data_IF_471526308824
#
_entry.id   IF_471526308824
#
_cell.length_a   1.000
_cell.length_b   1.000
_cell.length_c   1.000
_cell.angle_alpha   90.00
_cell.angle_beta   90.00
_cell.angle_gamma   90.00
#
_symmetry.space_group_name_H-M   'P 1'
#
loop_
_entity.id
_entity.type
_entity.pdbx_description
1 polymer ?
#
# COMPACT_ATOMS: atom_id res chain seq x y z
N UNK A 1 3.85 -34.14 -10.74
CA UNK A 1 2.65 -34.13 -10.55
C UNK A 1 2.38 -33.41 -8.92
N UNK A 2 2.39 -34.03 -8.10
CA UNK A 2 2.48 -34.14 -6.34
C UNK A 2 3.06 -32.68 -6.13
N UNK A 3 3.62 -31.45 -7.00
CA UNK A 3 4.25 -29.94 -6.80
C UNK A 3 3.20 -29.44 -7.58
N UNK A 4 2.12 -29.99 -8.51
CA UNK A 4 1.66 -29.06 -9.14
C UNK A 4 -0.01 -29.22 -8.52
N UNK A 5 -0.10 -30.14 -7.87
CA UNK A 5 -1.42 -29.98 -6.97
C UNK A 5 -1.04 -29.68 -5.74
N UNK A 6 -0.01 -29.34 -4.98
CA UNK A 6 0.66 -28.29 -4.02
C UNK A 6 0.01 -27.44 -3.97
N UNK A 7 0.88 -26.82 -5.48
CA UNK A 7 1.21 -25.16 -6.38
C UNK A 7 -0.55 -24.72 -5.75
N UNK A 8 -1.48 -25.45 -6.34
CA UNK A 8 -3.09 -25.21 -6.57
C UNK A 8 -3.52 -25.13 -5.29
N UNK A 9 -3.54 -25.45 -4.41
CA UNK A 9 -3.52 -25.74 -2.95
C UNK A 9 -3.64 -24.60 -2.46
N UNK A 10 -4.89 -23.78 -1.57
CA UNK A 10 -4.72 -23.14 -0.39
C UNK A 10 -3.99 -23.01 0.84
N UNK A 11 -3.04 -22.43 1.00
CA UNK A 11 -1.76 -22.31 1.99
C UNK A 11 -2.44 -23.92 3.39
N UNK A 12 -3.71 -23.30 4.10
CA UNK A 12 -3.97 -24.09 5.20
C UNK A 12 -4.19 -25.52 4.38
N UNK A 13 -4.48 -26.01 3.44
CA UNK A 13 -4.57 -26.81 2.74
C UNK A 13 -3.15 -27.80 2.42
N UNK A 14 -2.50 -27.01 1.68
CA UNK A 14 -1.36 -27.46 1.20
C UNK A 14 -0.43 -27.90 2.37
N UNK A 15 -0.03 -26.73 3.64
CA UNK A 15 0.34 -27.47 5.17
C UNK A 15 -0.60 -28.68 5.40
N UNK A 16 -1.58 -28.90 5.75
CA UNK A 16 -2.09 -29.86 6.12
C UNK A 16 -2.13 -31.39 4.93
N UNK A 17 -1.58 -31.28 3.96
CA UNK A 17 -0.94 -32.65 3.10
C UNK A 17 0.04 -33.15 3.55
N UNK A 18 0.96 -32.35 4.46
CA UNK A 18 1.95 -32.55 4.87
C UNK A 18 1.69 -33.63 6.08
N UNK A 19 0.68 -33.63 6.55
CA UNK A 19 0.68 -34.67 7.75
C UNK A 19 -0.07 -36.42 6.98
N UNK A 20 -0.29 -36.26 5.60
CA UNK A 20 -0.70 -37.07 5.07
C UNK A 20 0.42 -38.03 4.49
N UNK A 21 1.96 -37.46 4.23
CA UNK A 21 2.95 -38.55 4.09
C UNK A 21 3.63 -37.52 4.33
N UNK A 22 5.33 -38.33 4.61
CA UNK A 22 6.43 -37.88 4.85
C UNK A 22 7.05 -37.21 3.34
N UNK A 23 6.46 -37.41 2.31
CA UNK A 23 7.10 -37.05 0.94
C UNK A 23 6.56 -35.76 0.52
N UNK A 24 5.22 -35.53 1.41
CA UNK A 24 4.78 -33.85 0.90
C UNK A 24 5.26 -33.06 1.76
N UNK A 25 6.28 -32.85 2.97
CA UNK A 25 6.69 -32.26 3.51
C UNK A 25 8.24 -31.30 2.91
N UNK A 26 8.81 -31.68 2.06
CA UNK A 26 10.05 -31.05 2.04
C UNK A 26 9.07 -30.81 0.24
N UNK A 27 8.49 -30.95 -0.54
CA UNK A 27 7.39 -30.38 -1.30
C UNK A 27 6.57 -29.02 -1.17
N UNK A 28 6.08 -29.40 -0.15
CA UNK A 28 5.44 -28.12 0.56
C UNK A 28 6.16 -27.18 0.95
N UNK A 29 7.61 -27.78 1.87
CA UNK A 29 8.26 -26.17 2.22
C UNK A 29 9.46 -25.63 1.10
N UNK A 30 9.21 -26.23 -0.25
CA UNK A 30 10.26 -25.61 -1.15
C UNK A 30 9.33 -25.23 -2.76
N UNK A 31 8.35 -25.55 -2.17
CA UNK A 31 7.12 -24.61 -3.53
C UNK A 31 7.33 -23.25 -3.02
N UNK A 32 6.99 -22.34 -4.14
CA UNK A 32 6.53 -21.42 -4.34
C UNK A 32 5.72 -20.60 -4.50
N UNK A 33 5.24 -20.00 -2.95
CA UNK A 33 4.22 -19.36 -2.51
C UNK A 33 3.37 -18.14 -3.29
N UNK A 34 2.56 -18.17 -3.74
CA UNK A 34 2.09 -16.81 -4.49
C UNK A 34 1.26 -16.05 -4.06
N UNK A 35 0.93 -16.29 -2.93
CA UNK A 35 0.20 -15.63 -1.83
C UNK A 35 -0.26 -16.11 -0.44
N UNK A 36 0.17 -15.28 0.38
CA UNK A 36 0.14 -15.55 2.05
C UNK A 36 -0.64 -14.36 2.39
N UNK A 37 -1.95 -14.72 2.86
CA UNK A 37 -3.09 -13.98 3.27
C UNK A 37 -3.08 -14.55 5.16
N UNK A 38 -2.71 -13.85 5.98
CA UNK A 38 -2.93 -13.87 7.39
C UNK A 38 -4.37 -13.96 8.01
N UNK A 39 -5.62 -13.78 7.49
CA UNK A 39 -6.66 -13.90 7.85
C UNK A 39 -7.55 -14.79 7.28
N UNK A 40 -6.88 -15.53 6.39
CA UNK A 40 -7.22 -17.10 6.13
C UNK A 40 -6.24 -18.25 6.70
N UNK A 41 -5.43 -17.69 7.39
CA UNK A 41 -4.90 -18.74 8.02
C UNK A 41 -5.80 -19.73 9.27
N UNK A 42 -5.91 -18.87 9.83
CA UNK A 42 -6.67 -18.91 11.50
C UNK A 42 -7.76 -18.00 11.45
N UNK A 43 -8.90 -18.61 12.58
CA UNK A 43 -9.92 -17.81 13.19
C UNK A 43 -9.07 -17.14 14.49
N UNK A 44 -9.06 -15.78 14.19
CA UNK A 44 -8.81 -14.73 15.51
C UNK A 44 -7.76 -14.45 15.30
N UNK A 45 -7.14 -13.25 15.56
CA UNK A 45 -5.91 -12.52 15.04
C UNK A 45 -4.85 -13.47 15.90
N UNK A 46 -4.45 -13.77 17.01
CA UNK A 46 -3.22 -14.36 17.28
C UNK A 46 -3.06 -15.84 16.92
N UNK A 47 -3.68 -16.61 16.67
CA UNK A 47 -3.74 -18.15 16.20
C UNK A 47 -3.57 -18.17 14.50
N UNK A 48 -3.89 -16.45 14.13
CA UNK A 48 -3.82 -15.90 12.70
C UNK A 48 -2.20 -16.25 12.51
N UNK A 49 -1.91 -14.80 13.70
CA UNK A 49 -0.45 -14.42 13.51
C UNK A 49 0.83 -16.04 14.14
N UNK A 50 0.48 -16.62 14.95
CA UNK A 50 0.90 -18.01 15.20
C UNK A 50 1.44 -18.84 14.02
N UNK A 51 0.50 -19.28 13.51
CA UNK A 51 0.43 -19.78 12.19
C UNK A 51 1.24 -19.12 11.21
N UNK A 52 1.23 -17.49 10.94
CA UNK A 52 2.28 -17.38 9.62
C UNK A 52 3.51 -17.40 10.29
N UNK A 53 4.14 -17.23 11.88
CA UNK A 53 5.29 -17.55 12.02
C UNK A 53 6.02 -18.80 11.72
N UNK A 54 4.46 -19.33 11.60
CA UNK A 54 5.37 -20.84 11.92
C UNK A 54 5.39 -21.39 10.39
N UNK A 55 4.66 -20.66 9.29
CA UNK A 55 4.54 -21.23 7.89
C UNK A 55 5.99 -20.39 7.69
N UNK A 56 6.33 -19.37 7.66
CA UNK A 56 7.63 -18.59 7.67
C UNK A 56 8.60 -19.35 8.20
N UNK A 57 8.60 -19.78 9.37
CA UNK A 57 9.74 -20.40 9.75
C UNK A 57 10.05 -22.03 9.32
N UNK A 58 8.78 -22.43 8.80
CA UNK A 58 9.06 -23.50 8.26
C UNK A 58 9.35 -23.81 6.83
N UNK A 59 8.85 -22.94 5.92
CA UNK A 59 8.84 -22.80 4.68
C UNK A 59 10.07 -21.95 4.08
N UNK A 60 10.50 -23.00 3.31
CA UNK A 60 11.55 -21.89 2.48
C UNK A 60 11.78 -21.34 0.85
N UNK A 61 10.61 -22.03 0.23
CA UNK A 61 10.09 -21.51 -0.50
C UNK A 61 9.93 -19.67 -0.88
N UNK A 62 10.17 -19.21 -1.98
CA UNK A 62 9.85 -17.73 -2.24
C UNK A 62 8.32 -17.47 -1.93
N UNK A 63 8.11 -16.25 -1.36
CA UNK A 63 6.23 -15.85 -1.41
C UNK A 63 6.65 -14.61 -1.95
N UNK A 64 5.38 -14.24 -3.05
CA UNK A 64 5.24 -13.51 -3.94
C UNK A 64 4.55 -12.60 -3.79
N UNK A 65 3.74 -12.62 -2.58
CA UNK A 65 2.43 -11.96 -2.11
C UNK A 65 2.28 -12.01 -0.46
N UNK A 66 2.33 -10.92 0.35
CA UNK A 66 1.93 -11.33 1.68
C UNK A 66 1.06 -10.03 2.10
N UNK A 67 -0.36 -10.57 2.70
CA UNK A 67 -1.41 -10.21 2.90
C UNK A 67 -1.66 -10.25 4.34
N UNK A 68 -1.25 -8.95 5.09
CA UNK A 68 -0.88 -8.92 6.51
C UNK A 68 -2.00 -7.76 7.22
N UNK A 69 -3.10 -8.16 7.91
CA UNK A 69 -4.12 -7.46 8.50
C UNK A 69 -4.48 -7.43 9.85
N UNK A 70 -5.68 -6.93 10.35
CA UNK A 70 -5.35 -6.45 11.86
C UNK A 70 -4.74 -6.86 12.68
N UNK A 71 -3.99 -6.28 13.30
CA UNK A 71 -3.47 -7.32 14.44
C UNK A 71 -3.22 -6.66 15.57
N UNK A 72 -3.39 -6.96 16.90
CA UNK A 72 -3.46 -7.05 17.84
C UNK A 72 -2.40 -7.01 18.71
N UNK A 73 -1.05 -6.49 18.10
CA UNK A 73 0.20 -7.31 18.42
C UNK A 73 0.95 -6.00 19.34
N UNK A 74 1.01 -7.10 20.45
CA UNK A 74 2.16 -6.95 21.73
C UNK A 74 3.40 -5.93 21.19
N UNK A 75 3.92 -5.84 22.28
CA UNK A 75 5.95 -5.78 22.39
C UNK A 75 6.65 -6.61 21.59
N UNK A 76 6.33 -7.75 22.29
CA UNK A 76 7.00 -9.13 21.18
C UNK A 76 6.40 -9.40 20.02
N UNK A 77 5.22 -9.65 19.80
CA UNK A 77 5.14 -9.00 18.64
C UNK A 77 5.70 -8.50 17.78
N UNK A 78 5.82 -7.45 17.84
CA UNK A 78 6.76 -6.47 16.95
C UNK A 78 8.46 -6.66 16.50
N UNK A 79 8.70 -7.35 17.44
CA UNK A 79 10.28 -7.53 17.30
C UNK A 79 10.26 -9.11 16.43
N UNK A 80 9.02 -10.12 17.02
CA UNK A 80 8.97 -11.33 15.69
C UNK A 80 8.51 -10.30 14.30
N UNK A 81 7.75 -9.52 14.05
CA UNK A 81 7.28 -9.21 12.66
C UNK A 81 8.55 -8.60 12.74
N UNK A 82 9.30 -7.56 13.18
CA UNK A 82 10.73 -7.07 12.01
C UNK A 82 11.78 -8.49 12.06
N UNK A 83 11.81 -9.25 12.64
CA UNK A 83 12.53 -10.15 12.62
C UNK A 83 12.02 -11.52 10.93
N UNK A 84 10.64 -11.32 11.18
CA UNK A 84 9.68 -11.81 9.93
C UNK A 84 9.93 -11.27 8.30
N UNK A 85 10.19 -10.18 8.68
CA UNK A 85 10.67 -9.44 7.23
C UNK A 85 12.11 -9.35 6.88
N UNK A 86 12.56 -9.72 8.21
CA UNK A 86 14.19 -9.88 7.34
C UNK A 86 14.63 -11.73 7.09
N UNK A 87 13.18 -12.26 6.62
CA UNK A 87 13.59 -13.60 6.45
C UNK A 87 13.81 -13.93 4.91
N UNK A 88 14.47 -14.48 4.45
CA UNK A 88 14.89 -15.02 3.04
C UNK A 88 13.25 -15.06 2.10
N UNK A 89 12.60 -16.00 2.53
CA UNK A 89 11.49 -16.28 2.12
C UNK A 89 10.83 -15.43 1.77
N UNK A 90 11.06 -13.60 2.07
CA UNK A 90 10.24 -12.41 1.61
C UNK A 90 11.22 -12.06 0.64
N UNK A 91 12.15 -12.45 0.15
CA UNK A 91 13.01 -11.22 -0.34
C UNK A 91 12.63 -11.32 -2.19
N UNK A 92 12.13 -12.02 -2.50
CA UNK A 92 11.25 -12.10 -3.80
C UNK A 92 9.48 -11.54 -4.11
N UNK A 93 9.15 -10.79 -2.74
CA UNK A 93 7.91 -10.66 -2.45
C UNK A 93 7.77 -9.05 -3.47
N UNK A 94 6.75 -9.84 -4.04
CA UNK A 94 5.94 -8.68 -5.35
C UNK A 94 5.10 -7.76 -4.56
N UNK A 95 4.19 -8.42 -3.60
CA UNK A 95 3.01 -7.86 -3.27
C UNK A 95 3.03 -7.78 -1.82
N UNK A 96 2.96 -6.87 -0.92
CA UNK A 96 3.14 -6.20 -0.02
C UNK A 96 1.31 -5.61 0.18
N UNK A 97 0.61 -6.29 1.54
CA UNK A 97 -0.37 -5.64 2.51
C UNK A 97 -0.27 -5.44 3.42
N UNK A 98 -0.20 -4.80 3.99
CA UNK A 98 0.08 -3.76 5.23
C UNK A 98 -1.06 -3.41 6.30
N UNK A 99 -2.12 -3.83 6.87
CA UNK A 99 -2.98 -3.33 7.60
C UNK A 99 -2.67 -3.21 9.03
N UNK A 100 -2.27 -2.60 9.99
CA UNK A 100 -2.43 -2.56 11.34
C UNK A 100 -3.78 -2.52 12.02
N UNK A 101 -4.09 -2.17 11.43
CA UNK A 101 -5.91 -1.45 12.39
C UNK A 101 -5.58 -1.38 13.50
N UNK A 102 -4.75 -0.58 14.19
CA UNK A 102 -4.56 0.43 15.23
C UNK A 102 -3.40 1.26 15.45
N UNK A 103 -3.06 1.60 13.93
CA UNK A 103 -1.92 3.14 13.81
C UNK A 103 -0.80 2.54 14.69
N UNK A 104 -0.06 1.52 14.02
CA UNK A 104 1.43 1.44 14.72
C UNK A 104 2.43 1.33 13.79
N UNK A 105 3.69 1.93 13.95
CA UNK A 105 4.99 1.50 12.98
C UNK A 105 5.33 0.25 12.41
N UNK A 106 4.88 0.69 10.67
CA UNK A 106 5.48 -0.53 10.11
C UNK A 106 6.63 -0.69 10.25
N UNK A 107 7.28 -1.93 10.17
CA UNK A 107 8.72 -2.39 10.78
C UNK A 107 9.69 -1.43 9.76
N UNK A 108 11.06 -1.01 10.53
CA UNK A 108 12.06 -0.68 9.46
C UNK A 108 12.37 -1.79 8.33
N UNK A 109 12.75 -2.84 8.43
CA UNK A 109 13.20 -4.37 8.46
C UNK A 109 12.11 -4.48 6.85
N UNK A 110 10.96 -3.65 6.81
CA UNK A 110 10.10 -3.82 5.59
C UNK A 110 10.54 -3.25 4.58
N UNK A 111 10.92 -1.88 4.61
CA UNK A 111 11.82 -1.48 3.73
C UNK A 111 12.62 -2.07 3.15
N UNK A 112 13.20 -3.26 3.09
CA UNK A 112 14.41 -4.32 2.33
C UNK A 112 13.58 -4.42 1.31
N UNK A 113 12.54 -4.81 0.98
CA UNK A 113 11.82 -5.58 0.43
C UNK A 113 11.18 -4.24 -1.17
N UNK A 114 11.57 -2.96 -0.59
CA UNK A 114 11.56 -2.49 -1.66
C UNK A 114 11.97 -2.16 -3.16
N UNK A 115 13.11 -2.97 -3.71
CA UNK A 115 13.57 -3.19 -4.59
C UNK A 115 12.89 -4.26 -5.83
N UNK A 116 12.12 -5.44 -4.58
CA UNK A 116 11.20 -6.15 -5.29
C UNK A 116 9.85 -6.06 -5.90
N UNK A 117 9.34 -5.39 -4.77
CA UNK A 117 7.84 -4.71 -4.38
C UNK A 117 7.02 -4.19 -6.13
N UNK A 118 6.40 -4.37 -6.56
CA UNK A 118 5.05 -4.28 -7.53
C UNK A 118 4.14 -3.69 -7.40
N UNK A 119 3.47 -4.24 -5.99
CA UNK A 119 2.25 -3.36 -5.79
C UNK A 119 2.43 -3.19 -4.15
N UNK A 120 1.99 -2.78 -3.04
CA UNK A 120 2.33 -2.53 -1.95
C UNK A 120 1.14 -1.13 -1.14
N UNK A 121 0.06 -1.98 -0.01
CA UNK A 121 -0.75 -1.23 0.24
C UNK A 121 -1.00 -1.46 1.56
N UNK A 122 -0.58 0.03 2.04
CA UNK A 122 -0.76 0.52 3.63
C UNK A 122 -1.71 1.12 4.42
N UNK A 123 -2.20 0.34 5.28
CA UNK A 123 -3.44 0.63 5.53
C UNK A 123 -3.35 0.65 7.32
N UNK A 124 -4.20 1.84 7.38
CA UNK A 124 -4.35 1.31 9.11
C UNK A 124 -2.42 1.97 9.98
N UNK A 125 -1.37 2.21 9.51
CA UNK A 125 -0.15 2.48 9.85
C UNK A 125 0.57 3.46 9.98
N UNK A 126 1.40 3.63 10.80
CA UNK A 126 2.59 4.94 11.02
C UNK A 126 4.02 4.34 9.77
N UNK A 127 4.44 5.22 8.70
CA UNK A 127 5.19 4.70 8.00
C UNK A 127 6.20 5.07 8.95
N UNK A 128 7.51 4.30 8.75
CA UNK A 128 8.51 4.34 9.48
C UNK A 128 9.53 6.17 9.08
N UNK A 129 10.02 6.53 10.06
CA UNK A 129 11.08 7.83 9.62
C UNK A 129 11.45 7.43 8.40
N UNK A 130 11.65 8.13 7.33
CA UNK A 130 12.95 7.74 6.24
C UNK A 130 14.43 8.68 6.19
N UNK A 131 14.37 9.62 7.11
CA UNK A 131 15.44 10.88 7.16
C UNK A 131 16.68 10.03 7.31
N UNK A 132 16.75 8.60 8.25
CA UNK A 132 18.63 8.07 8.23
C UNK A 132 18.04 6.71 7.24
N UNK A 133 17.30 6.49 6.38
CA UNK A 133 17.74 5.67 5.29
C UNK A 133 17.67 5.69 4.36
N UNK A 134 19.31 4.95 3.65
CA UNK A 134 19.76 5.26 2.31
C UNK A 134 18.31 5.80 1.39
N UNK A 135 18.55 6.27 0.30
CA UNK A 135 17.52 6.50 -0.65
C UNK A 135 16.57 5.24 -0.77
N UNK A 136 15.12 5.54 -0.32
CA UNK A 136 14.31 4.20 -0.83
C UNK A 136 14.08 4.27 -1.79
N UNK A 137 14.90 3.14 -2.99
CA UNK A 137 14.41 3.32 -4.45
C UNK A 137 13.30 2.11 -4.26
N UNK A 138 12.15 2.27 -5.20
CA UNK A 138 11.14 1.14 -5.79
C UNK A 138 10.76 0.88 -7.10
N UNK A 139 12.11 0.51 -7.68
CA UNK A 139 12.10 0.36 -9.33
C UNK A 139 11.29 -0.13 -9.74
N UNK A 140 10.58 -1.46 -9.08
CA UNK A 140 9.63 -2.05 -9.87
C UNK A 140 8.13 -1.33 -9.47
N UNK A 141 7.66 -1.03 -8.73
CA UNK A 141 6.43 -0.33 -8.11
C UNK A 141 5.79 0.01 -8.95
N UNK A 142 4.63 -0.66 -9.21
CA UNK A 142 3.79 0.38 -9.97
C UNK A 142 2.13 0.41 -9.73
N UNK A 143 1.81 -0.06 -8.52
CA UNK A 143 0.61 -0.19 -7.59
C UNK A 143 0.92 0.09 -6.46
N UNK A 144 0.44 1.73 -5.69
CA UNK A 144 0.44 2.08 -4.26
C UNK A 144 -0.77 2.62 -3.75
N UNK A 145 -0.76 2.48 -2.61
CA UNK A 145 -2.06 2.51 -1.63
C UNK A 145 -2.08 3.02 -0.49
N UNK A 146 -2.09 4.13 0.14
CA UNK A 146 -2.13 4.38 1.20
C UNK A 146 -3.58 4.75 2.05
N UNK A 147 -4.00 4.26 3.08
CA UNK A 147 -5.43 4.52 3.67
C UNK A 147 -4.76 4.63 4.77
N UNK A 148 -5.40 5.40 5.70
CA UNK A 148 -5.37 5.98 7.27
C UNK A 148 -4.07 5.63 7.80
N UNK A 149 -2.93 6.09 6.52
CA UNK A 149 -1.58 6.08 7.11
C UNK A 149 -1.22 7.63 7.81
N UNK A 150 -0.03 7.86 8.75
CA UNK A 150 0.87 8.91 9.28
C UNK A 150 1.76 8.48 8.77
N UNK A 151 2.07 9.83 8.31
CA UNK A 151 3.71 10.31 7.95
C UNK A 151 3.71 11.36 7.65
N UNK A 152 5.05 12.37 7.36
CA UNK A 152 5.63 13.23 7.34
C UNK A 152 5.66 13.71 6.14
N UNK A 153 5.71 14.72 5.41
CA UNK A 153 5.36 15.17 4.23
C UNK A 153 6.73 14.89 3.37
N UNK A 154 7.89 15.32 4.27
CA UNK A 154 9.60 14.92 3.62
C UNK A 154 9.63 13.39 3.98
N UNK A 155 8.84 12.51 4.25
CA UNK A 155 8.91 10.92 4.01
C UNK A 155 8.06 10.82 2.53
N UNK A 156 6.88 11.61 2.52
CA UNK A 156 5.99 11.16 1.40
C UNK A 156 6.35 11.55 0.10
N UNK A 157 7.31 12.44 0.23
CA UNK A 157 7.98 12.97 -1.34
C UNK A 157 9.33 12.17 -1.34
N UNK A 158 9.83 11.95 -0.38
CA UNK A 158 10.87 11.05 -0.99
C UNK A 158 10.07 9.29 -1.14
N UNK A 159 9.43 9.04 -0.69
CA UNK A 159 8.48 7.72 -0.96
C UNK A 159 8.38 8.05 -2.35
N UNK A 160 7.51 9.13 -3.03
CA UNK A 160 7.09 9.19 -4.37
C UNK A 160 8.65 9.77 -5.07
N UNK A 161 9.35 9.88 -4.89
CA UNK A 161 10.55 10.62 -5.32
C UNK A 161 11.53 8.86 -5.95
N UNK A 162 11.52 7.71 -4.78
CA UNK A 162 11.88 6.41 -5.16
C UNK A 162 11.21 5.72 -6.11
N UNK A 163 9.93 6.15 -6.11
CA UNK A 163 9.15 5.17 -7.24
C UNK A 163 8.78 5.44 -8.85
N UNK A 164 10.38 4.95 -9.29
CA UNK A 164 10.46 5.43 -10.95
C UNK A 164 9.03 4.89 -11.76
N UNK A 165 8.31 3.38 -11.33
CA UNK A 165 7.37 2.95 -12.29
C UNK A 165 5.89 2.92 -12.10
N UNK A 166 5.94 3.93 -11.28
CA UNK A 166 4.64 3.82 -10.21
C UNK A 166 3.53 4.99 -11.45
N UNK A 167 2.74 3.82 -11.72
CA UNK A 167 1.42 3.84 -12.66
C UNK A 167 0.17 4.60 -11.50
N UNK A 168 -0.37 3.80 -11.06
CA UNK A 168 -1.28 3.96 -10.00
C UNK A 168 -0.77 4.52 -8.15
N UNK A 169 -1.62 5.63 -8.22
CA UNK A 169 -1.68 6.33 -6.48
C UNK A 169 -2.73 6.47 -5.57
N UNK A 170 -2.98 5.65 -4.46
CA UNK A 170 -4.10 5.83 -4.18
C UNK A 170 -4.09 6.80 -2.72
N UNK A 171 -4.58 7.54 -2.19
CA UNK A 171 -4.50 8.53 -1.06
C UNK A 171 -5.88 7.97 -0.69
N UNK A 172 -5.65 7.82 0.90
CA UNK A 172 -6.75 7.94 1.89
C UNK A 172 -6.47 8.31 3.28
N UNK A 173 -7.43 9.38 3.46
CA UNK A 173 -7.25 9.77 5.23
C UNK A 173 -6.13 9.76 4.99
N UNK A 174 -5.37 10.58 4.69
CA UNK A 174 -3.65 10.68 4.96
C UNK A 174 -3.83 11.86 6.04
N UNK A 175 -2.83 11.44 7.27
CA UNK A 175 -2.47 12.10 8.49
C UNK A 175 -1.33 13.08 8.41
N UNK A 176 -1.40 14.01 8.89
CA UNK A 176 -0.22 14.53 8.63
C UNK A 176 0.53 15.67 7.36
N UNK A 177 -0.38 15.60 6.14
CA UNK A 177 0.11 16.78 5.25
C UNK A 177 -0.56 17.78 5.08
N UNK A 178 -0.16 18.91 5.49
CA UNK A 178 -0.51 19.79 4.52
C UNK A 178 -0.54 20.36 3.18
N UNK A 179 0.50 20.11 2.80
CA UNK A 179 0.86 20.26 1.35
C UNK A 179 1.79 19.46 0.60
N UNK A 180 1.52 18.99 -0.51
CA UNK A 180 3.20 18.39 -0.92
C UNK A 180 2.67 18.74 -2.33
N UNK A 181 3.63 18.09 -3.15
CA UNK A 181 4.09 18.17 -4.69
C UNK A 181 3.91 16.41 -5.44
N UNK A 182 3.32 16.08 -6.06
CA UNK A 182 3.22 15.15 -7.06
C UNK A 182 4.08 15.76 -8.50
N UNK A 183 5.69 15.09 -8.26
CA UNK A 183 5.94 15.03 -9.86
C UNK A 183 6.19 13.65 -10.07
N UNK A 184 5.65 13.23 -11.40
CA UNK A 184 6.08 11.78 -11.65
C UNK A 184 6.03 11.50 -13.20
N UNK A 185 6.84 10.92 -14.02
CA UNK A 185 6.52 10.69 -15.28
C UNK A 185 6.07 9.63 -15.58
N UNK A 186 5.62 8.65 -14.94
CA UNK A 186 5.25 7.29 -15.27
C UNK A 186 3.86 7.55 -14.60
N UNK A 187 3.44 8.08 -13.76
CA UNK A 187 1.68 8.27 -12.94
C UNK A 187 0.70 7.97 -13.89
N UNK A 188 -0.35 7.54 -14.00
CA UNK A 188 -1.46 7.54 -15.05
C UNK A 188 -2.53 7.81 -13.68
N UNK A 189 -2.80 7.17 -13.04
CA UNK A 189 -3.89 7.45 -12.03
C UNK A 189 -3.73 7.63 -10.57
N UNK A 190 -4.60 8.98 -10.27
CA UNK A 190 -4.32 9.06 -8.92
C UNK A 190 -6.13 8.83 -8.25
N UNK A 191 -5.52 8.74 -7.33
CA UNK A 191 -7.03 8.22 -6.50
C UNK A 191 -7.14 9.08 -4.97
N UNK A 192 -7.82 10.04 -4.95
CA UNK A 192 -7.48 11.05 -3.67
C UNK A 192 -9.38 10.70 -2.99
N UNK A 193 -9.39 10.47 -1.78
CA UNK A 193 -10.74 10.36 -1.10
C UNK A 193 -10.35 10.73 0.38
N UNK A 194 -11.00 11.78 1.09
CA UNK A 194 -11.05 12.40 2.01
C UNK A 194 -9.77 12.74 3.23
N UNK A 195 -9.51 13.64 2.72
CA UNK A 195 -8.18 14.06 3.35
C UNK A 195 -8.56 14.69 4.77
N UNK A 196 -7.94 13.98 5.60
CA UNK A 196 -8.11 13.89 7.35
C UNK A 196 -7.46 15.73 7.58
N UNK A 197 -8.55 16.51 7.26
CA UNK A 197 -8.28 17.77 8.50
C UNK A 197 -8.77 17.62 9.96
N UNK A 198 -7.68 17.57 10.85
CA UNK A 198 -8.09 17.11 12.25
C UNK A 198 -9.08 18.23 12.44
N UNK A 199 -10.42 18.32 13.63
CA UNK A 199 -10.80 18.81 14.26
C UNK A 199 -10.09 19.82 14.88
N UNK A 200 -8.75 20.44 14.83
CA UNK A 200 -7.99 21.06 15.71
C UNK A 200 -8.83 22.74 14.93
N UNK A 201 -8.68 23.52 16.14
CA UNK A 201 -9.59 24.79 15.60
C UNK A 201 -9.02 25.54 14.85
N UNK A 202 -8.00 25.28 14.25
CA UNK A 202 -7.27 25.90 13.23
C UNK A 202 -7.94 25.36 11.73
N UNK A 203 -8.03 25.53 11.07
CA UNK A 203 -8.13 25.72 9.27
C UNK A 203 -6.65 25.57 8.96
N UNK A 204 -6.63 24.32 8.66
CA UNK A 204 -5.66 23.70 7.81
C UNK A 204 -5.79 23.93 6.09
N UNK A 205 -5.35 24.95 5.58
CA UNK A 205 -5.67 24.53 4.11
C UNK A 205 -5.05 23.57 3.41
N UNK A 206 -5.21 22.24 3.34
CA UNK A 206 -4.79 21.33 2.73
C UNK A 206 -4.99 21.23 1.28
N UNK A 207 -3.84 21.36 0.29
CA UNK A 207 -3.27 21.32 -1.04
C UNK A 207 -2.54 20.38 -1.57
N UNK A 208 -2.67 20.11 -2.88
CA UNK A 208 -2.06 18.78 -3.42
C UNK A 208 -1.71 19.84 -4.80
N UNK A 209 -0.03 19.58 -5.21
CA UNK A 209 -0.33 20.16 -6.07
C UNK A 209 0.44 18.92 -7.14
N UNK A 210 -0.09 19.13 -8.74
CA UNK A 210 0.48 18.10 -8.84
C UNK A 210 1.51 18.67 -10.28
N UNK A 211 2.54 18.38 -10.76
CA UNK A 211 3.20 19.37 -11.53
C UNK A 211 4.34 18.32 -12.48
N UNK A 212 4.34 18.91 -13.64
CA UNK A 212 4.94 17.72 -14.67
C UNK A 212 4.75 15.97 -14.55
N UNK A 213 3.44 16.08 -14.99
CA UNK A 213 2.92 14.51 -14.59
C UNK A 213 2.39 14.53 -15.56
N UNK A 214 3.48 14.34 -16.89
CA UNK A 214 2.85 14.06 -18.56
C UNK A 214 1.92 12.37 -19.00
N UNK A 215 2.91 11.50 -18.29
CA UNK A 215 1.40 10.34 -18.11
C UNK A 215 0.29 10.18 -17.32
N UNK A 216 0.05 11.33 -16.58
CA UNK A 216 -1.54 11.25 -15.69
C UNK A 216 -2.73 11.09 -16.70
N UNK A 217 -3.30 10.00 -16.52
CA UNK A 217 -4.89 9.54 -17.77
C UNK A 217 -5.94 10.21 -16.75
N UNK A 218 -5.83 9.57 -15.27
CA UNK A 218 -7.09 9.86 -14.67
C UNK A 218 -6.67 9.92 -13.15
N UNK A 219 -7.39 11.26 -12.86
CA UNK A 219 -7.21 11.85 -11.51
C UNK A 219 -9.22 11.47 -10.76
N UNK A 220 -9.69 11.17 -9.92
CA UNK A 220 -10.48 10.62 -9.24
C UNK A 220 -9.89 11.14 -7.92
N UNK A 221 -10.84 11.95 -7.30
CA UNK A 221 -11.17 12.99 -6.02
C UNK A 221 -12.33 12.60 -5.38
N UNK A 222 -12.65 12.20 -4.22
CA UNK A 222 -14.28 12.23 -3.67
C UNK A 222 -13.36 12.50 -2.33
N UNK A 223 -14.22 13.75 -2.03
CA UNK A 223 -14.22 14.80 -1.07
C UNK A 223 -15.54 14.74 0.09
N UNK A 224 -15.45 14.41 1.33
CA UNK A 224 -16.31 14.31 2.45
C UNK A 224 -16.24 15.24 3.16
N UNK A 225 -15.60 16.17 3.73
CA UNK A 225 -15.52 16.61 4.39
C UNK A 225 -14.67 18.27 4.27
N UNK A 226 -14.14 18.54 3.03
CA UNK A 226 -13.97 20.41 2.20
C UNK A 226 -13.08 20.55 1.66
N UNK A 227 -12.53 21.74 1.06
CA UNK A 227 -11.96 21.88 -0.15
C UNK A 227 -10.57 21.30 -0.28
N UNK A 228 -10.18 20.07 -0.64
CA UNK A 228 -8.81 19.80 -1.08
C UNK A 228 -8.77 20.38 -2.38
N UNK A 229 -7.55 21.56 -2.25
CA UNK A 229 -7.11 22.28 -3.03
C UNK A 229 -6.87 21.21 -3.97
N UNK A 230 -6.55 21.03 -5.32
CA UNK A 230 -5.80 19.92 -6.16
C UNK A 230 -5.68 21.35 -7.15
N UNK A 231 -4.15 21.62 -7.66
CA UNK A 231 -3.64 22.24 -8.67
C UNK A 231 -2.73 21.67 -9.46
N UNK A 232 -3.47 21.11 -10.65
CA UNK A 232 -2.72 20.86 -11.62
C UNK A 232 -1.98 21.93 -12.64
N UNK A 233 -0.68 21.72 -12.72
CA UNK A 233 0.04 22.61 -13.46
C UNK A 233 0.08 22.33 -14.67
N UNK A 234 0.85 20.45 -14.74
CA UNK A 234 1.77 20.32 -15.91
C UNK A 234 0.91 18.70 -16.27
N UNK A 235 -0.38 18.10 -17.17
CA UNK A 235 -0.60 17.00 -17.29
C UNK A 235 -1.19 16.95 -18.27
N UNK A 236 -0.80 16.52 -19.74
CA UNK A 236 -1.28 16.98 -21.02
C UNK A 236 -1.84 15.90 -21.04
N UNK A 237 -1.99 14.83 -20.94
CA UNK A 237 -3.46 13.47 -21.24
C UNK A 237 -3.99 13.27 -20.40
N UNK A 238 -4.27 14.23 -19.44
CA UNK A 238 -5.53 14.08 -18.30
C UNK A 238 -6.74 13.90 -18.64
N UNK A 239 -7.36 13.29 -19.12
CA UNK A 239 -8.88 12.56 -19.65
C UNK A 239 -9.99 12.74 -18.39
N UNK A 240 -9.87 12.64 -17.26
CA UNK A 240 -11.35 12.30 -16.47
C UNK A 240 -10.10 12.46 -15.00
N UNK A 241 -11.76 13.46 -14.85
CA UNK A 241 -11.35 14.48 -13.65
C UNK A 241 -12.40 13.87 -12.59
N UNK A 242 -12.76 13.30 -11.90
CA UNK A 242 -14.09 12.74 -11.47
C UNK A 242 -14.05 13.06 -9.62
N UNK A 243 -14.87 14.14 -10.06
CA UNK A 243 -15.09 15.24 -8.78
C UNK A 243 -16.78 14.96 -8.19
N UNK A 244 -16.60 14.30 -6.50
CA UNK A 244 -17.44 13.72 -6.25
C UNK A 244 -17.24 14.45 -4.93
N UNK A 245 -17.91 16.01 -4.42
CA UNK A 245 -18.28 16.48 -3.11
C UNK A 245 -19.91 16.59 -3.44
N UNK A 246 -20.38 16.20 -2.43
CA UNK A 246 -21.81 16.79 -2.18
C UNK A 246 -21.54 18.23 -1.04
N UNK A 247 -21.01 18.64 -1.13
CA UNK A 247 -20.74 19.99 -0.64
C UNK A 247 -20.08 21.10 -0.98
N UNK A 248 -19.08 21.12 -1.88
CA UNK A 248 -17.95 22.19 -2.20
C UNK A 248 -17.31 22.08 -3.91
N UNK A 249 -17.71 22.76 -4.82
CA UNK A 249 -17.06 22.46 -6.12
C UNK A 249 -15.89 23.40 -6.53
N UNK A 250 -14.82 23.46 -5.75
CA UNK A 250 -13.59 24.25 -6.44
C UNK A 250 -12.82 23.50 -6.82
N UNK A 251 -12.43 23.33 -8.33
CA UNK A 251 -11.40 22.62 -8.90
C UNK A 251 -11.03 23.95 -9.75
N UNK A 252 -9.61 24.61 -8.74
CA UNK A 252 -8.78 25.28 -10.02
C UNK A 252 -7.68 24.68 -10.45
N UNK A 253 -7.94 24.50 -12.06
CA UNK A 253 -7.21 24.07 -12.87
C UNK A 253 -6.69 24.82 -13.94
N UNK A 254 -5.17 25.12 -13.79
CA UNK A 254 -4.07 26.36 -14.43
C UNK A 254 -4.26 26.10 -15.85
N UNK A 255 -4.91 27.27 -16.56
CA UNK A 255 -4.99 27.79 -17.69
C UNK A 255 -6.20 26.94 -19.06
N UNK A 256 -7.18 26.52 -18.78
CA UNK A 256 -8.27 26.45 -18.81
C UNK A 256 -9.75 25.95 -18.19
N UNK A 257 -10.78 26.92 -17.85
CA UNK A 257 -12.00 26.41 -16.85
C UNK A 257 -12.87 25.25 -17.49
N UNK A 258 -12.61 24.08 -17.64
CA UNK A 258 -13.24 23.03 -17.77
C UNK A 258 -14.27 22.57 -16.84
N UNK A 259 -15.47 22.99 -17.10
CA UNK A 259 -16.94 22.47 -16.64
C UNK A 259 -17.35 20.78 -16.70
N UNK A 260 -16.84 20.08 -15.55
CA UNK A 260 -17.08 19.14 -15.53
C UNK A 260 -18.60 19.10 -15.39
N UNK A 261 -19.36 18.50 -16.78
CA UNK A 261 -20.52 18.32 -16.64
C UNK A 261 -21.05 16.96 -16.46
N UNK A 262 -21.43 16.87 -15.33
CA UNK A 262 -21.75 15.05 -14.10
C UNK A 262 -23.49 14.88 -15.00
N UNK A 263 -23.05 13.84 -16.00
CA UNK A 263 -24.28 13.34 -17.02
C UNK A 263 -24.42 12.10 -16.04
N UNK A 264 -25.58 12.17 -15.25
CA UNK A 264 -26.53 11.33 -14.22
C UNK A 264 -27.22 10.72 -15.31
N UNK A 265 -26.63 9.63 -16.27
CA UNK A 265 -28.09 8.96 -16.46
C UNK A 265 -28.67 8.24 -15.33
N UNK A 266 -30.50 8.56 -15.62
CA UNK A 266 -31.08 8.02 -14.69
C UNK A 266 -31.27 6.72 -14.64
#
# INVERSE_FOLDING_TARGET
MLRVIISLLPIKYGARTTLLSQRWRPLWNSDPLDLIDTHELCHGYRKSLDAFFKILGSHLGPTKGLRMGKFCSNSKDRAKLDDCFRSPALDQLEELTFDDGHMRSLPMSALRLAPTLRGAKFRNCHFPPLNDAPALILPRLKHLELVAVCLSKGDMERLLHGCTTLEYLRLQVINGLSTFHITSMTLRTIYVCCWCGRKTSQKVDHGMVIQDTPALERLLVVDQEGPTRINVISAPKLTVVGYSSDKYPELVTGSTPMFVRLSFRK
#
